data_IF_070589014950
#
_entry.id   IF_070589014950
#
_cell.length_a   1.000
_cell.length_b   1.000
_cell.length_c   1.000
_cell.angle_alpha   90.00
_cell.angle_beta   90.00
_cell.angle_gamma   90.00
#
_symmetry.space_group_name_H-M   'P 1'
#
loop_
_entity.id
_entity.type
_entity.pdbx_description
1 polymer ?
#
# COMPACT_ATOMS: atom_id res chain seq x y z
N UNK A 1 -4.08 -26.72 -8.65
CA UNK A 1 -2.65 -26.07 -8.71
C UNK A 1 -2.98 -24.99 -7.74
N UNK A 2 -3.02 -25.19 -6.44
CA UNK A 2 -2.25 -23.86 -5.79
C UNK A 2 -1.45 -22.82 -5.95
N UNK A 3 -2.29 -21.22 -6.22
CA UNK A 3 -1.48 -20.37 -7.04
C UNK A 3 -0.92 -20.67 -5.20
N UNK A 4 0.86 -20.55 -5.40
CA UNK A 4 2.31 -19.91 -4.32
C UNK A 4 1.71 -18.84 -4.17
N UNK A 5 1.14 -18.40 -2.46
CA UNK A 5 1.12 -17.27 -1.98
C UNK A 5 2.64 -16.54 -2.16
N UNK A 6 2.95 -16.07 -2.55
CA UNK A 6 4.34 -15.14 -3.10
C UNK A 6 4.22 -13.97 -2.55
N UNK A 7 3.24 -13.40 -1.88
CA UNK A 7 3.28 -11.94 -0.94
C UNK A 7 3.73 -12.49 0.76
N UNK A 8 4.25 -13.33 1.15
CA UNK A 8 4.71 -13.60 2.09
C UNK A 8 6.40 -13.53 2.97
N UNK A 9 7.00 -13.01 1.69
CA UNK A 9 8.23 -12.22 2.32
C UNK A 9 8.11 -11.63 3.23
N UNK A 10 8.92 -11.93 4.69
CA UNK A 10 9.12 -11.87 5.83
C UNK A 10 10.81 -10.71 5.34
N UNK A 11 10.71 -9.55 5.57
CA UNK A 11 11.59 -8.54 5.48
C UNK A 11 11.66 -7.90 6.62
N UNK A 12 12.62 -7.04 7.17
CA UNK A 12 12.91 -6.00 7.58
C UNK A 12 13.01 -4.76 6.75
N UNK A 13 12.58 -3.56 7.82
CA UNK A 13 11.82 -2.40 6.72
C UNK A 13 12.44 -1.40 8.18
N UNK A 14 13.82 -0.51 7.70
CA UNK A 14 14.38 0.46 8.56
C UNK A 14 14.06 1.80 7.33
N UNK A 15 13.93 2.87 8.42
CA UNK A 15 13.76 3.89 8.02
C UNK A 15 14.73 5.38 8.81
N UNK A 16 15.13 6.15 8.06
CA UNK A 16 15.75 7.14 8.16
C UNK A 16 15.49 8.71 7.52
N UNK A 17 15.99 9.39 8.02
CA UNK A 17 15.23 10.74 7.85
C UNK A 17 16.78 11.29 7.69
N UNK A 18 16.44 11.42 6.21
CA UNK A 18 18.05 12.27 5.98
C UNK A 18 18.46 13.81 4.92
N UNK A 19 19.18 14.18 5.20
CA UNK A 19 19.51 15.35 4.10
C UNK A 19 19.41 14.96 2.95
N UNK A 20 18.91 16.58 2.09
CA UNK A 20 19.23 15.88 0.64
C UNK A 20 20.82 15.89 0.07
N UNK A 21 21.69 16.25 1.01
CA UNK A 21 23.28 16.17 0.87
C UNK A 21 23.56 14.90 1.19
N UNK A 22 23.09 13.91 1.95
CA UNK A 22 23.33 12.70 2.47
C UNK A 22 22.28 11.75 1.54
N UNK A 23 21.09 12.05 1.01
CA UNK A 23 20.66 11.59 0.14
C UNK A 23 21.80 11.37 -1.41
N UNK A 24 21.90 12.19 -1.48
CA UNK A 24 22.64 12.52 -3.43
C UNK A 24 24.56 11.94 -2.82
N UNK A 25 25.54 11.87 -1.67
CA UNK A 25 26.29 10.91 -1.23
C UNK A 25 25.68 9.38 -1.01
N UNK A 26 24.60 9.17 -0.67
CA UNK A 26 23.86 7.55 -1.04
C UNK A 26 23.95 7.02 -2.02
N UNK A 27 22.85 7.79 -3.05
CA UNK A 27 23.15 7.46 -4.29
C UNK A 27 24.27 7.16 -5.20
N UNK A 28 25.08 8.12 -4.94
CA UNK A 28 26.59 7.88 -5.56
C UNK A 28 27.25 6.57 -5.18
N UNK A 29 27.04 6.50 -3.79
CA UNK A 29 27.57 4.98 -2.89
C UNK A 29 26.75 3.64 -3.76
N UNK A 30 25.53 3.96 -3.73
CA UNK A 30 25.00 2.72 -3.86
C UNK A 30 24.62 2.62 -5.72
N UNK A 31 24.80 3.69 -6.24
CA UNK A 31 24.31 3.27 -8.44
C UNK A 31 25.22 2.77 -8.54
N UNK A 32 26.78 2.27 -8.45
CA UNK A 32 28.08 1.24 -9.05
C UNK A 32 27.34 0.09 -8.54
N UNK A 33 26.67 -0.32 -7.24
CA UNK A 33 26.33 -1.61 -6.77
C UNK A 33 25.14 -2.24 -6.68
N UNK A 34 23.62 -1.52 -7.30
CA UNK A 34 22.42 -1.73 -6.92
C UNK A 34 22.02 -1.45 -8.50
N UNK A 35 21.02 -2.35 -9.15
CA UNK A 35 20.13 -2.18 -10.33
C UNK A 35 18.98 -1.17 -10.03
N UNK A 36 18.68 -0.14 -10.47
CA UNK A 36 17.02 0.33 -10.49
C UNK A 36 16.25 -0.87 -10.70
N UNK A 37 15.21 -0.52 -9.73
CA UNK A 37 13.89 -1.25 -9.28
C UNK A 37 13.79 -1.20 -11.23
N UNK A 38 12.92 -2.88 -11.70
CA UNK A 38 12.60 -2.84 -12.86
C UNK A 38 11.58 -2.09 -13.76
N UNK A 39 10.57 -1.22 -12.64
CA UNK A 39 9.45 -0.14 -12.71
C UNK A 39 9.68 1.15 -13.00
N UNK A 40 10.98 1.43 -12.76
CA UNK A 40 11.46 2.85 -13.54
C UNK A 40 11.88 2.94 -14.44
N UNK A 41 11.32 3.99 -15.47
CA UNK A 41 11.08 4.27 -16.48
C UNK A 41 12.25 4.31 -17.23
N UNK A 42 12.98 4.00 -18.91
CA UNK A 42 14.04 4.35 -19.10
C UNK A 42 14.15 5.64 -19.49
N UNK A 43 15.16 5.68 -18.90
CA UNK A 43 16.23 7.25 -18.62
C UNK A 43 15.77 8.17 -16.97
N UNK A 44 14.85 7.64 -16.47
CA UNK A 44 14.40 8.06 -14.83
C UNK A 44 15.31 7.82 -14.26
N UNK A 45 15.23 8.44 -13.07
CA UNK A 45 15.90 8.00 -11.57
C UNK A 45 14.93 7.40 -10.83
N UNK A 46 13.60 7.78 -10.76
CA UNK A 46 12.63 7.20 -10.10
C UNK A 46 11.14 7.09 -10.49
N UNK A 47 10.15 7.61 -9.91
CA UNK A 47 8.70 7.14 -10.02
C UNK A 47 8.42 8.27 -8.90
N UNK A 48 7.22 8.86 -9.37
CA UNK A 48 6.09 9.40 -8.30
C UNK A 48 5.29 7.81 -7.60
N UNK A 49 4.76 8.27 -6.72
CA UNK A 49 3.93 7.10 -5.83
C UNK A 49 2.77 8.09 -5.21
N UNK A 50 1.64 7.72 -5.61
CA UNK A 50 0.20 8.10 -4.84
C UNK A 50 -0.25 7.19 -3.74
N UNK A 51 -0.80 7.48 -3.09
CA UNK A 51 -1.30 6.58 -2.01
C UNK A 51 -2.75 7.33 -1.69
N UNK A 52 -3.93 6.56 -1.89
CA UNK A 52 -5.16 7.57 -1.38
C UNK A 52 -5.42 6.49 -0.30
N UNK A 53 -5.22 6.72 1.06
CA UNK A 53 -5.68 6.08 2.81
C UNK A 53 -6.87 6.67 2.48
N UNK A 54 -7.81 5.14 3.41
CA UNK A 54 -8.96 5.23 3.26
C UNK A 54 -9.14 4.73 5.02
N UNK A 55 -9.83 5.33 5.72
CA UNK A 55 -10.64 5.55 7.04
C UNK A 55 -11.95 5.04 6.75
N UNK A 56 -12.41 4.46 8.10
CA UNK A 56 -13.73 4.63 8.55
C UNK A 56 -14.48 6.26 9.06
N UNK A 57 -15.71 6.52 9.31
CA UNK A 57 -16.12 8.48 9.82
C UNK A 57 -14.99 8.40 11.10
N UNK A 58 -15.08 7.46 11.74
CA UNK A 58 -14.79 7.36 13.36
C UNK A 58 -12.83 7.59 13.23
N UNK A 59 -12.31 7.57 12.03
CA UNK A 59 -10.78 7.23 12.00
C UNK A 59 -9.90 6.34 12.78
N UNK A 60 -10.83 5.23 12.60
CA UNK A 60 -11.05 3.58 13.13
C UNK A 60 -9.46 2.80 12.99
N UNK A 61 -8.87 2.90 12.04
CA UNK A 61 -7.51 2.82 11.31
C UNK A 61 -6.14 3.64 11.64
N UNK A 62 -6.77 4.68 11.79
CA UNK A 62 -5.83 5.61 12.39
C UNK A 62 -5.49 5.61 14.35
N UNK A 63 -6.83 5.59 14.67
CA UNK A 63 -6.75 4.81 16.17
C UNK A 63 -5.84 4.27 16.57
N UNK A 64 -6.47 2.50 15.83
CA UNK A 64 -5.92 1.65 15.43
C UNK A 64 -4.55 1.80 15.72
N UNK A 65 -3.27 2.37 14.78
CA UNK A 65 -1.97 2.70 14.76
C UNK A 65 -1.39 3.72 15.45
N UNK A 66 -2.20 4.34 16.63
CA UNK A 66 -1.60 5.46 17.22
C UNK A 66 -1.77 5.04 18.37
N UNK A 67 -2.43 4.23 18.58
CA UNK A 67 -2.91 2.80 20.27
C UNK A 67 -1.77 2.00 20.10
N UNK A 68 -1.42 1.46 19.26
CA UNK A 68 -0.37 0.46 18.90
C UNK A 68 -1.30 -0.61 18.62
N UNK A 69 -2.69 -1.04 18.37
CA UNK A 69 -3.41 -2.15 18.69
C UNK A 69 -2.75 -3.42 18.11
N UNK A 70 -2.81 -4.15 18.65
CA UNK A 70 -2.29 -5.59 18.23
C UNK A 70 -2.51 -6.54 16.63
N UNK A 71 -3.21 -5.87 16.49
CA UNK A 71 -4.41 -6.28 14.92
C UNK A 71 -4.50 -4.78 14.21
N UNK A 72 -3.93 -4.42 13.39
CA UNK A 72 -4.21 -3.01 12.77
C UNK A 72 -4.14 -3.56 11.00
N UNK A 73 -4.97 -2.70 10.43
CA UNK A 73 -5.37 -2.54 9.15
C UNK A 73 -4.90 -1.20 8.35
N UNK A 74 -4.30 -0.86 7.18
CA UNK A 74 -4.24 0.36 6.29
C UNK A 74 -4.80 0.03 4.60
N UNK A 75 -6.19 0.05 4.73
CA UNK A 75 -6.58 0.59 3.44
C UNK A 75 -5.90 1.38 2.99
N UNK A 76 -5.36 0.76 1.32
CA UNK A 76 -5.46 2.32 0.51
C UNK A 76 -5.37 1.67 -0.95
N UNK A 77 -5.61 2.97 -1.67
CA UNK A 77 -5.45 2.82 -3.14
C UNK A 77 -4.08 3.44 -3.69
N UNK A 78 -3.39 3.03 -4.75
CA UNK A 78 -2.40 3.28 -4.99
C UNK A 78 -2.29 3.27 -6.54
N UNK A 79 -1.29 4.36 -7.28
CA UNK A 79 -1.03 4.58 -8.59
C UNK A 79 0.41 5.00 -8.45
N UNK A 80 0.77 4.94 -9.66
CA UNK A 80 2.18 5.54 -10.17
C UNK A 80 1.79 6.33 -11.15
N UNK A 81 3.27 7.25 -10.95
CA UNK A 81 3.11 8.11 -12.05
C UNK A 81 2.45 9.50 -11.65
N UNK A 82 2.76 10.43 -12.62
CA UNK A 82 1.91 12.05 -12.20
C UNK A 82 0.61 11.85 -12.20
N UNK A 83 0.07 11.21 -13.21
CA UNK A 83 -1.39 11.02 -13.25
C UNK A 83 -1.98 9.91 -13.21
N UNK A 84 -2.90 9.76 -13.16
CA UNK A 84 -4.14 8.57 -12.96
C UNK A 84 -4.24 8.00 -14.05
N UNK A 85 -3.47 6.76 -14.34
CA UNK A 85 -3.38 5.68 -15.50
C UNK A 85 -4.87 4.37 -15.39
N UNK A 86 -4.77 4.10 -16.35
CA UNK A 86 -6.22 2.93 -16.20
C UNK A 86 -6.48 1.83 -15.96
N UNK A 87 -5.25 2.05 -14.53
CA UNK A 87 -5.23 0.73 -13.63
C UNK A 87 -4.84 1.30 -12.41
N UNK A 88 -5.46 1.16 -11.25
CA UNK A 88 -4.73 1.09 -9.89
C UNK A 88 -4.58 0.00 -8.93
N UNK A 89 -3.58 0.18 -7.95
CA UNK A 89 -3.89 -0.94 -6.88
C UNK A 89 -4.35 -1.00 -5.70
N UNK A 90 -5.35 -1.76 -5.26
CA UNK A 90 -6.09 -1.81 -3.97
C UNK A 90 -4.98 -2.46 -3.07
N UNK A 91 -4.77 -2.18 -2.05
CA UNK A 91 -3.60 -2.59 -1.06
C UNK A 91 -4.30 -2.62 0.37
N UNK A 92 -4.33 -3.84 1.38
CA UNK A 92 -4.16 -3.73 2.23
C UNK A 92 -2.99 -4.01 2.98
N UNK A 93 -2.64 -3.54 3.87
CA UNK A 93 -1.16 -3.82 4.95
C UNK A 93 -1.67 -4.05 6.36
N UNK A 94 -1.86 -5.38 6.48
CA UNK A 94 -2.32 -5.87 8.09
C UNK A 94 -0.58 -5.38 8.91
N UNK A 95 -1.08 -5.95 10.21
CA UNK A 95 -0.10 -5.90 11.00
C UNK A 95 -0.58 -6.87 11.88
N UNK A 96 0.05 -7.98 12.72
CA UNK A 96 -0.86 -8.65 13.62
C UNK A 96 0.45 -9.21 14.72
N UNK A 97 0.22 -8.70 15.93
CA UNK A 97 1.68 -9.20 16.85
C UNK A 97 2.80 -9.29 16.09
N UNK A 98 3.06 -7.95 15.61
CA UNK A 98 4.77 -8.00 15.30
C UNK A 98 4.49 -8.28 13.86
N UNK A 99 3.58 -9.66 13.18
CA UNK A 99 3.75 -9.69 11.34
C UNK A 99 3.02 -8.96 10.73
N UNK A 100 3.95 -8.61 9.71
CA UNK A 100 3.29 -7.40 8.30
C UNK A 100 3.05 -8.87 7.37
N UNK A 101 1.67 -8.34 6.63
CA UNK A 101 1.59 -8.76 5.49
C UNK A 101 0.80 -7.82 4.49
N UNK A 102 1.23 -8.05 3.20
CA UNK A 102 0.13 -6.88 2.52
C UNK A 102 -0.59 -7.71 1.46
N UNK A 103 -1.92 -7.53 1.24
CA UNK A 103 -2.87 -7.88 -0.14
C UNK A 103 -3.01 -6.95 -0.80
N UNK A 104 -2.62 -7.07 -1.85
CA UNK A 104 -2.89 -6.24 -3.69
C UNK A 104 -3.80 -6.78 -4.33
N UNK A 105 -4.52 -6.00 -5.07
CA UNK A 105 -5.27 -6.14 -5.95
C UNK A 105 -5.23 -5.63 -7.53
N UNK A 106 -5.01 -5.27 -8.36
CA UNK A 106 -4.78 -4.30 -9.26
C UNK A 106 -6.11 -4.29 -10.27
N UNK A 107 -7.22 -3.12 -10.21
CA UNK A 107 -8.32 -2.90 -10.78
C UNK A 107 -7.88 -1.47 -11.68
N UNK A 108 -9.35 -2.18 -12.87
CA UNK A 108 -9.13 -0.61 -13.85
C UNK A 108 -9.97 0.36 -12.79
N UNK A 109 -9.25 1.78 -13.20
CA UNK A 109 -9.60 2.96 -12.96
C UNK A 109 -11.15 3.22 -12.57
N UNK A 110 -12.32 2.78 -13.32
CA UNK A 110 -13.39 2.76 -14.44
C UNK A 110 -13.93 2.38 -12.75
N UNK A 111 -13.47 0.88 -12.10
CA UNK A 111 -14.30 0.15 -11.04
C UNK A 111 -14.17 0.86 -9.74
N UNK A 112 -13.24 1.99 -9.25
CA UNK A 112 -13.13 2.48 -8.39
C UNK A 112 -14.18 3.21 -7.54
N UNK A 113 -14.89 3.94 -8.40
CA UNK A 113 -16.33 4.59 -8.02
C UNK A 113 -17.67 3.18 -7.20
N UNK A 114 -17.55 2.20 -7.80
CA UNK A 114 -17.86 1.17 -7.70
C UNK A 114 -17.61 0.70 -5.90
N UNK A 115 -16.42 0.38 -6.18
CA UNK A 115 -15.99 0.36 -4.82
C UNK A 115 -16.16 0.78 -3.61
N UNK A 116 -16.03 2.04 -4.09
CA UNK A 116 -16.53 2.94 -2.66
C UNK A 116 -18.26 3.10 -2.34
N UNK A 117 -19.13 3.00 -3.77
CA UNK A 117 -20.10 2.65 -3.17
C UNK A 117 -20.64 1.24 -2.34
N UNK A 118 -19.94 0.58 -2.29
CA UNK A 118 -20.10 -0.65 -1.52
C UNK A 118 -20.24 -0.52 0.03
N UNK A 119 -19.87 0.77 0.13
CA UNK A 119 -20.09 1.56 2.00
C UNK A 119 -21.52 1.32 1.77
N UNK A 120 -22.14 1.79 0.71
CA UNK A 120 -23.70 2.00 1.33
C UNK A 120 -24.21 0.87 1.08
N UNK A 121 -24.35 -0.44 1.17
CA UNK A 121 -24.76 -1.89 0.76
C UNK A 121 -25.46 -2.03 2.59
N UNK A 122 -27.11 -1.66 2.32
CA UNK A 122 -27.87 -1.85 3.29
C UNK A 122 -27.22 -2.75 4.64
N UNK A 123 -26.71 -2.38 5.54
CA UNK A 123 -26.40 -3.03 7.26
C UNK A 123 -27.33 -3.71 7.98
N UNK A 124 -28.33 -4.00 7.42
CA UNK A 124 -29.79 -4.94 7.92
C UNK A 124 -29.68 -6.73 7.58
N UNK A 125 -28.82 -6.78 6.91
CA UNK A 125 -28.24 -8.31 5.97
C UNK A 125 -27.07 -8.23 7.80
N UNK A 126 -26.96 -9.37 8.15
CA UNK A 126 -25.47 -9.59 9.02
C UNK A 126 -24.45 -9.97 8.26
N UNK A 127 -23.87 -9.12 8.03
CA UNK A 127 -22.43 -9.22 7.23
C UNK A 127 -21.63 -9.94 8.09
N UNK A 128 -21.88 -10.81 8.83
CA UNK A 128 -21.18 -11.60 10.02
C UNK A 128 -19.84 -12.21 9.05
N UNK A 129 -19.16 -11.72 8.85
CA UNK A 129 -17.79 -11.87 8.44
C UNK A 129 -17.38 -10.89 9.80
N UNK A 130 -16.88 -11.92 10.92
CA UNK A 130 -16.30 -10.98 12.10
C UNK A 130 -14.80 -10.61 11.98
N UNK A 131 -14.29 -11.22 10.40
CA UNK A 131 -13.03 -10.30 9.85
C UNK A 131 -12.97 -10.08 8.18
N UNK A 132 -13.13 -8.95 7.89
CA UNK A 132 -13.15 -8.42 6.56
C UNK A 132 -11.54 -8.92 5.88
N UNK A 133 -11.53 -9.83 5.05
CA UNK A 133 -10.34 -9.89 4.15
C UNK A 133 -10.07 -9.39 2.98
N UNK A 134 -11.60 -9.05 2.17
CA UNK A 134 -11.19 -7.72 1.27
C UNK A 134 -11.37 -6.61 1.31
N UNK A 135 -10.87 -5.87 -0.07
CA UNK A 135 -10.83 -4.50 0.25
C UNK A 135 -12.49 -3.87 0.29
N UNK A 136 -12.72 -4.30 -0.71
CA UNK A 136 -14.47 -3.85 -0.60
C UNK A 136 -15.09 -4.45 0.51
N UNK A 137 -15.33 -5.42 1.55
CA UNK A 137 -14.73 -6.42 2.77
C UNK A 137 -14.30 -5.05 3.64
N UNK A 138 -13.59 -4.61 3.45
CA UNK A 138 -13.17 -3.37 4.56
C UNK A 138 -13.93 -2.39 4.31
N UNK A 139 -14.36 -1.70 3.07
CA UNK A 139 -15.02 -0.65 2.75
C UNK A 139 -16.25 -0.31 3.38
N UNK A 140 -17.33 -1.49 3.03
CA UNK A 140 -18.60 -2.16 3.55
C UNK A 140 -18.58 -2.03 5.05
N UNK A 141 -17.63 -3.00 5.52
CA UNK A 141 -17.86 -3.24 7.09
C UNK A 141 -17.73 -2.08 7.88
N UNK A 142 -16.61 -1.13 7.65
CA UNK A 142 -16.23 -0.06 8.45
C UNK A 142 -16.60 1.22 7.57
N UNK A 143 -17.35 1.47 6.47
CA UNK A 143 -18.32 2.58 5.80
C UNK A 143 -16.49 3.57 5.16
N UNK A 144 -15.51 3.13 4.70
CA UNK A 144 -14.01 3.21 4.89
C UNK A 144 -14.39 4.67 3.73
N UNK A 145 -13.86 5.73 3.85
CA UNK A 145 -14.06 6.91 2.54
C UNK A 145 -12.23 7.34 2.49
N UNK A 146 -12.17 7.91 1.27
CA UNK A 146 -10.75 8.68 1.55
C UNK A 146 -10.45 9.47 2.22
N UNK A 147 -9.73 9.74 3.15
CA UNK A 147 -9.35 10.71 3.92
C UNK A 147 -8.04 11.44 3.42
N UNK A 148 -7.04 10.49 3.47
CA UNK A 148 -5.42 11.45 2.93
C UNK A 148 -5.27 11.08 1.21
N UNK A 149 -4.46 11.59 1.04
CA UNK A 149 -3.93 11.82 -0.09
C UNK A 149 -2.22 11.83 -0.23
N UNK A 150 -1.15 10.81 -0.43
CA UNK A 150 0.34 11.10 0.63
C UNK A 150 1.02 10.53 -1.39
N UNK A 151 1.99 11.86 -1.50
CA UNK A 151 2.48 11.71 -3.14
C UNK A 151 3.73 12.14 -2.13
N UNK A 152 4.46 11.09 -3.19
CA UNK A 152 6.63 11.17 -2.85
C UNK A 152 7.15 10.74 -3.86
N UNK A 153 8.17 11.22 -4.57
CA UNK A 153 9.15 10.44 -5.45
C UNK A 153 9.84 9.46 -4.61
N UNK A 154 10.03 8.32 -5.79
CA UNK A 154 10.82 7.67 -4.93
C UNK A 154 11.73 6.67 -5.76
N UNK A 155 13.01 7.11 -5.39
CA UNK A 155 14.38 6.27 -6.25
C UNK A 155 14.86 4.95 -5.74
N UNK A 156 13.91 4.18 -6.65
CA UNK A 156 14.53 3.05 -5.30
C UNK A 156 15.46 1.78 -6.19
N UNK A 157 16.50 1.25 -5.40
CA UNK A 157 17.49 0.68 -6.24
C UNK A 157 17.17 -0.85 -5.68
N UNK A 158 17.45 -1.90 -5.90
CA UNK A 158 17.58 -3.40 -5.87
C UNK A 158 18.97 -4.14 -6.21
N UNK A 159 19.29 -5.01 -4.87
CA UNK A 159 20.43 -5.75 -5.10
C UNK A 159 20.11 -7.13 -5.78
N UNK A 160 21.46 -7.20 -6.69
CA UNK A 160 21.16 -8.80 -7.51
C UNK A 160 21.65 -9.46 -6.63
N UNK A 161 21.83 -9.25 -5.16
CA UNK A 161 22.12 -10.74 -4.42
C UNK A 161 20.81 -11.27 -3.84
N UNK A 162 19.79 -10.67 -3.77
CA UNK A 162 18.75 -11.19 -2.92
C UNK A 162 17.40 -11.89 -3.75
N UNK A 163 18.32 -12.50 -5.10
CA UNK A 163 17.82 -13.72 -5.35
C UNK A 163 17.58 -15.15 -4.30
N UNK A 164 17.07 -14.83 -3.13
CA UNK A 164 16.87 -16.39 -2.08
C UNK A 164 15.50 -16.07 -1.76
#
# INVERSE_FOLDING_TARGET
MLEKDLNKVRRYELKYCITESEAAAIRDYIQPLFSKDRNVPPGAVGYTVNNLYLDSPSLKFYWDVKFKRLTRVKPRMRFYGSELEDSIWLELKYKHNGIIWKKRRRIATEEWPGILEARQIDRTEPLIKTHPDTFEEIVAVFGAEPIMHVRYFREPYVSDIDEY
#
